data_IF_242952287224
#
_entry.id   IF_242952287224
#
_cell.length_a   1.000
_cell.length_b   1.000
_cell.length_c   1.000
_cell.angle_alpha   90.00
_cell.angle_beta   90.00
_cell.angle_gamma   90.00
#
_symmetry.space_group_name_H-M   'P 1'
#
loop_
_entity.id
_entity.type
_entity.pdbx_description
1 polymer ?
#
# COMPACT_ATOMS: atom_id res chain seq x y z
N UNK A 1 13.61 9.44 -17.42
CA UNK A 1 12.81 10.57 -18.04
C UNK A 1 13.95 12.25 -18.79
N UNK A 2 14.61 12.13 -17.97
CA UNK A 2 15.59 13.15 -18.59
C UNK A 2 16.01 12.99 -20.02
N UNK A 3 16.38 11.46 -20.35
CA UNK A 3 16.85 11.07 -21.69
C UNK A 3 15.72 11.23 -22.61
N UNK A 4 14.59 11.16 -21.95
CA UNK A 4 13.39 11.04 -22.94
C UNK A 4 13.05 12.18 -23.12
N UNK A 5 13.13 13.85 -22.28
CA UNK A 5 12.78 14.86 -22.61
C UNK A 5 14.11 15.70 -23.43
N UNK A 6 15.17 15.31 -23.43
CA UNK A 6 16.42 15.38 -24.22
C UNK A 6 15.88 14.99 -25.99
N UNK A 7 15.56 13.68 -26.09
CA UNK A 7 15.44 13.13 -27.14
C UNK A 7 13.95 14.31 -27.72
N UNK A 8 13.18 14.87 -27.70
CA UNK A 8 12.61 15.74 -27.71
C UNK A 8 13.39 17.21 -27.96
N UNK A 9 14.37 17.33 -27.88
CA UNK A 9 15.33 18.65 -27.73
C UNK A 9 15.07 19.55 -26.28
N UNK A 10 14.28 19.19 -25.29
CA UNK A 10 14.29 19.59 -24.37
C UNK A 10 14.84 19.62 -22.99
N UNK A 11 15.80 20.29 -22.58
CA UNK A 11 16.83 19.93 -21.46
C UNK A 11 16.20 20.23 -19.94
N UNK A 12 15.55 19.00 -19.36
CA UNK A 12 15.12 19.31 -18.13
C UNK A 12 16.01 18.79 -17.19
N UNK A 13 16.51 19.42 -15.97
CA UNK A 13 17.51 18.48 -15.15
C UNK A 13 16.41 17.96 -13.99
N UNK A 14 17.11 16.51 -13.51
CA UNK A 14 16.63 15.91 -12.86
C UNK A 14 16.19 16.50 -11.57
N UNK A 15 16.93 17.48 -10.97
CA UNK A 15 16.34 18.11 -9.69
C UNK A 15 14.91 18.72 -9.85
N UNK A 16 15.13 19.67 -10.92
CA UNK A 16 13.51 20.28 -11.64
C UNK A 16 12.31 19.64 -11.56
N UNK A 17 12.55 18.04 -12.15
CA UNK A 17 11.67 17.25 -12.41
C UNK A 17 11.06 16.63 -10.61
N UNK A 18 12.06 16.27 -9.45
CA UNK A 18 11.53 15.90 -8.63
C UNK A 18 10.55 17.20 -8.19
N UNK A 19 11.69 18.20 -8.32
CA UNK A 19 10.46 19.72 -7.29
C UNK A 19 8.84 19.92 -8.38
N UNK A 20 9.54 19.43 -9.20
CA UNK A 20 7.56 19.28 -9.79
C UNK A 20 6.64 18.71 -9.43
N UNK A 21 7.42 17.20 -8.89
CA UNK A 21 6.65 16.02 -8.26
C UNK A 21 6.24 16.47 -7.04
N UNK A 22 7.23 17.44 -6.01
CA UNK A 22 6.98 17.85 -4.45
C UNK A 22 5.82 19.05 -4.34
N UNK A 23 5.85 19.57 -5.54
CA UNK A 23 4.71 20.74 -5.86
C UNK A 23 3.52 20.42 -6.42
N UNK A 24 3.67 19.09 -6.80
CA UNK A 24 2.33 18.53 -7.14
C UNK A 24 2.08 17.57 -6.00
N UNK A 25 2.75 17.14 -5.65
CA UNK A 25 2.39 16.68 -3.95
C UNK A 25 1.55 17.61 -3.15
N UNK A 26 2.30 18.98 -2.72
CA UNK A 26 1.93 20.15 -1.90
C UNK A 26 0.20 20.65 -2.52
N UNK A 27 -0.09 20.37 -3.71
CA UNK A 27 -1.30 20.97 -4.25
C UNK A 27 -2.55 19.58 -4.49
N UNK A 28 -2.05 18.45 -4.57
CA UNK A 28 -3.23 17.32 -4.55
C UNK A 28 -3.15 16.81 -3.04
N UNK A 29 -2.26 17.26 -2.05
CA UNK A 29 -2.72 16.88 -0.62
C UNK A 29 -3.79 17.03 -0.04
N UNK A 30 -4.93 18.06 -0.03
CA UNK A 30 -6.02 17.90 0.18
C UNK A 30 -6.83 17.22 -0.37
N UNK A 31 -6.79 16.58 -1.50
CA UNK A 31 -7.78 15.95 -2.03
C UNK A 31 -6.94 14.39 -1.76
N UNK A 32 -6.02 14.17 -1.02
CA UNK A 32 -5.75 12.91 -0.77
C UNK A 32 -6.22 12.71 0.83
N UNK A 33 -6.18 13.60 1.69
CA UNK A 33 -6.71 13.93 2.70
C UNK A 33 -8.22 13.66 2.52
N UNK A 34 -8.99 14.01 2.13
CA UNK A 34 -10.63 14.29 1.56
C UNK A 34 -10.82 12.61 1.39
N UNK A 35 -9.97 12.12 0.46
CA UNK A 35 -10.46 10.68 -0.03
C UNK A 35 -9.73 9.38 1.21
N UNK A 36 -8.91 9.64 1.96
CA UNK A 36 -8.71 8.89 3.26
C UNK A 36 -9.98 9.24 3.81
N UNK A 37 -10.65 10.51 4.55
CA UNK A 37 -11.17 10.44 5.36
C UNK A 37 -13.00 9.90 4.84
N UNK A 38 -12.72 10.05 3.51
CA UNK A 38 -14.20 8.78 2.65
C UNK A 38 -14.03 7.30 2.50
N UNK A 39 -12.85 7.30 2.44
CA UNK A 39 -12.75 5.53 2.63
C UNK A 39 -12.98 5.19 3.91
N UNK A 40 -12.47 5.72 5.25
CA UNK A 40 -12.70 5.34 6.22
C UNK A 40 -14.29 4.77 6.47
N UNK A 41 -15.29 5.62 5.96
CA UNK A 41 -16.35 5.58 6.02
C UNK A 41 -17.14 4.39 5.00
N UNK A 42 -16.61 3.44 4.49
CA UNK A 42 -16.98 2.49 3.40
C UNK A 42 -17.63 1.33 4.88
N UNK A 43 -18.24 0.45 4.32
CA UNK A 43 -18.63 -0.71 5.32
C UNK A 43 -17.18 -1.83 5.23
N UNK A 44 -17.14 -1.73 4.52
CA UNK A 44 -15.91 -2.50 4.39
C UNK A 44 -14.61 -2.26 3.72
N UNK A 45 -13.55 -2.60 3.86
CA UNK A 45 -12.06 -2.22 2.97
C UNK A 45 -11.10 -3.13 2.84
N UNK A 46 -11.17 -3.08 1.99
CA UNK A 46 -9.80 -4.22 1.55
C UNK A 46 -8.45 -3.71 1.37
N UNK A 47 -7.17 -3.83 2.03
CA UNK A 47 -6.10 -3.70 1.93
C UNK A 47 -4.93 -4.84 1.70
N UNK A 48 -3.87 -4.57 1.43
CA UNK A 48 -2.68 -5.31 0.77
C UNK A 48 -1.36 -4.39 1.22
N UNK A 49 -0.11 -4.75 0.95
CA UNK A 49 1.32 -3.93 1.00
C UNK A 49 1.41 -4.65 -0.41
N UNK A 50 2.45 -3.82 -0.98
CA UNK A 50 3.44 -3.40 -1.64
C UNK A 50 4.45 -3.34 -1.68
N UNK A 51 5.53 -4.66 -1.47
CA UNK A 51 7.32 -3.80 -1.05
C UNK A 51 7.25 -2.84 -2.35
N UNK A 52 8.16 -1.92 -2.13
CA UNK A 52 9.39 -0.84 -2.48
C UNK A 52 10.67 -0.71 -2.23
N UNK A 53 11.54 -0.55 -3.07
CA UNK A 53 13.08 -0.52 -2.75
C UNK A 53 13.03 1.07 -2.94
N UNK A 54 13.62 1.44 -2.11
CA UNK A 54 14.20 2.94 -1.81
C UNK A 54 15.22 3.14 -1.27
N UNK A 55 16.02 3.90 -2.33
CA UNK A 55 17.06 4.54 -2.16
C UNK A 55 17.61 5.68 -0.73
N UNK A 56 18.42 5.07 0.41
CA UNK A 56 18.19 5.40 1.27
C UNK A 56 20.09 5.65 1.46
N UNK A 57 20.82 7.11 1.40
CA UNK A 57 21.95 7.57 1.48
C UNK A 57 22.72 7.22 2.85
N UNK A 58 21.75 7.40 3.99
CA UNK A 58 22.29 6.62 4.74
C UNK A 58 22.96 4.94 4.78
N UNK A 59 22.22 4.24 4.37
CA UNK A 59 22.33 2.52 4.29
C UNK A 59 23.17 2.39 3.14
N UNK A 60 24.14 1.54 3.25
CA UNK A 60 24.98 1.01 1.81
C UNK A 60 24.16 -0.03 0.99
N UNK A 61 22.93 0.27 0.89
CA UNK A 61 21.83 -0.88 0.56
C UNK A 61 20.36 -0.05 0.66
N UNK A 62 19.48 -0.53 -0.46
CA UNK A 62 18.05 0.02 -0.30
C UNK A 62 17.01 -0.53 1.10
N UNK A 63 16.22 0.41 1.03
CA UNK A 63 15.72 0.19 2.34
C UNK A 63 14.28 -0.37 1.10
N UNK A 64 13.46 -1.31 2.54
CA UNK A 64 12.33 -1.59 1.79
C UNK A 64 10.98 -0.97 2.58
N UNK A 65 10.54 -0.27 1.75
CA UNK A 65 9.13 0.32 2.29
C UNK A 65 8.14 -0.16 2.04
N UNK A 66 6.65 0.41 1.98
CA UNK A 66 5.67 -0.53 1.39
C UNK A 66 4.74 0.70 1.34
N UNK A 67 3.97 0.16 -0.26
CA UNK A 67 3.03 1.29 -0.31
C UNK A 67 1.52 -0.04 0.24
N UNK A 68 0.79 0.88 0.57
CA UNK A 68 -0.33 0.07 1.40
C UNK A 68 -1.45 0.62 0.26
N UNK A 69 -2.43 -0.09 -0.20
CA UNK A 69 -3.27 0.50 -0.48
C UNK A 69 -4.67 0.02 0.40
N UNK A 70 -5.83 1.08 0.08
CA UNK A 70 -7.03 0.57 0.81
C UNK A 70 -8.16 1.36 0.03
N UNK A 71 -9.02 -0.19 -0.49
CA UNK A 71 -10.22 0.45 -1.38
C UNK A 71 -11.65 0.20 -0.80
N UNK A 72 -12.13 1.20 -0.69
CA UNK A 72 -13.39 1.61 -0.06
C UNK A 72 -14.61 0.86 -0.72
N UNK A 73 -15.49 0.74 -0.45
CA UNK A 73 -16.62 -0.11 -1.01
C UNK A 73 -17.64 0.98 -2.45
N UNK A 74 -18.66 0.40 -2.74
CA UNK A 74 -19.29 0.81 -3.59
C UNK A 74 -20.13 2.72 -3.06
N UNK A 75 -20.12 2.25 -1.94
CA UNK A 75 -20.81 3.97 -1.14
C UNK A 75 -19.52 4.95 -1.14
N UNK A 76 -18.33 4.82 -0.66
CA UNK A 76 -17.12 5.24 -0.82
C UNK A 76 -16.24 4.46 -1.49
N UNK A 77 -16.11 5.00 -3.01
CA UNK A 77 -15.65 4.31 -3.74
C UNK A 77 -13.95 4.44 -4.33
N UNK A 78 -13.32 5.03 -2.57
CA UNK A 78 -12.12 5.37 -3.16
C UNK A 78 -10.68 4.97 -2.84
N UNK A 79 -9.89 5.15 -3.62
CA UNK A 79 -8.52 3.59 -3.88
C UNK A 79 -7.72 4.70 -2.87
N UNK A 80 -6.71 4.78 -2.13
CA UNK A 80 -5.84 5.42 -1.43
C UNK A 80 -4.38 4.45 -0.92
N UNK A 81 -3.47 5.45 -1.66
CA UNK A 81 -1.97 4.71 -1.67
C UNK A 81 -1.74 5.48 -0.40
N UNK A 82 -1.00 4.61 0.52
CA UNK A 82 0.12 5.34 1.31
C UNK A 82 1.05 4.52 1.64
N UNK A 83 2.12 5.04 2.05
CA UNK A 83 3.57 4.88 2.10
C UNK A 83 4.04 4.87 3.22
N UNK A 84 4.81 4.16 3.61
CA UNK A 84 5.28 3.63 5.03
C UNK A 84 6.93 3.08 4.83
N UNK A 85 7.85 3.68 5.42
CA UNK A 85 9.22 2.97 5.27
C UNK A 85 9.03 1.50 5.62
N UNK A 86 8.90 0.90 5.99
CA UNK A 86 8.69 -0.44 6.52
C UNK A 86 7.19 -0.74 6.62
N UNK A 87 7.55 -2.33 7.09
CA UNK A 87 6.14 -3.18 6.71
C UNK A 87 5.44 -3.38 8.43
N UNK A 88 5.88 -2.31 9.17
CA UNK A 88 5.55 -2.46 10.78
C UNK A 88 4.40 -2.66 10.86
N UNK A 89 3.52 -2.61 11.81
CA UNK A 89 2.26 -2.56 11.88
C UNK A 89 1.52 -1.08 12.29
N UNK A 90 2.51 0.03 12.94
CA UNK A 90 2.11 1.47 13.17
C UNK A 90 0.92 2.15 11.80
N UNK A 91 1.99 2.17 10.38
CA UNK A 91 1.27 1.91 9.62
C UNK A 91 -0.25 1.84 9.34
N UNK A 92 -0.22 0.45 8.93
CA UNK A 92 -2.19 0.59 8.99
C UNK A 92 -2.41 0.95 9.95
N UNK A 93 -2.53 0.69 11.13
CA UNK A 93 -2.70 1.21 12.95
C UNK A 93 -3.24 2.81 12.89
N UNK A 94 -2.42 3.29 12.31
CA UNK A 94 -2.57 4.65 12.07
C UNK A 94 -3.68 5.39 11.29
N UNK A 95 -3.29 4.25 9.46
CA UNK A 95 -4.33 4.56 8.72
C UNK A 95 -5.86 4.24 8.91
N UNK A 96 -5.83 3.28 9.77
CA UNK A 96 -7.28 2.61 10.16
C UNK A 96 -7.80 3.13 11.52
N UNK A 97 -6.97 4.31 11.73
CA UNK A 97 -7.60 4.76 12.94
C UNK A 97 -8.78 5.60 13.03
N UNK A 98 -9.65 5.18 13.98
CA UNK A 98 -11.24 5.87 13.81
C UNK A 98 -12.31 4.50 12.69
N UNK A 99 -11.77 3.56 11.82
CA UNK A 99 -12.16 2.76 11.05
C UNK A 99 -13.30 1.92 12.07
N UNK A 100 -14.52 1.56 11.77
CA UNK A 100 -15.26 0.84 12.04
C UNK A 100 -16.15 -0.27 11.16
N UNK A 101 -16.26 -1.13 10.89
CA UNK A 101 -16.36 -2.47 9.94
C UNK A 101 -15.58 -3.63 9.46
N UNK A 102 -15.97 -3.98 8.39
CA UNK A 102 -15.18 -5.03 7.57
C UNK A 102 -13.31 -4.89 7.08
N UNK A 103 -12.60 -5.51 7.54
CA UNK A 103 -11.69 -5.10 7.14
C UNK A 103 -11.00 -6.71 6.71
N UNK A 104 -10.77 -5.87 5.00
CA UNK A 104 -10.16 -7.69 4.41
C UNK A 104 -8.82 -6.99 4.16
N UNK A 105 -7.72 -8.31 4.46
CA UNK A 105 -6.41 -8.33 3.92
C UNK A 105 -5.87 -9.84 4.06
N UNK A 106 -4.30 -9.61 3.76
CA UNK A 106 -3.67 -10.91 3.89
C UNK A 106 -3.93 -11.42 5.14
N UNK A 107 -3.30 -12.67 5.85
CA UNK A 107 -3.27 -13.02 7.16
C UNK A 107 -1.52 -12.12 7.68
N UNK A 108 -1.38 -11.46 7.51
CA UNK A 108 -0.05 -10.63 8.12
C UNK A 108 -0.52 -10.23 9.70
N UNK A 109 0.55 -10.61 10.51
CA UNK A 109 -0.01 -10.78 12.05
C UNK A 109 0.10 -8.92 12.44
N UNK A 110 0.74 -8.29 11.32
CA UNK A 110 0.48 -6.54 11.87
C UNK A 110 -1.14 -6.63 12.11
N UNK A 111 -1.93 -6.76 11.45
CA UNK A 111 -3.25 -6.45 11.80
C UNK A 111 -3.85 -6.82 12.72
N UNK A 112 -3.39 -7.75 14.03
CA UNK A 112 -3.82 -8.94 14.69
C UNK A 112 -4.17 -7.99 15.78
N UNK A 113 -3.18 -6.93 16.05
CA UNK A 113 -3.68 -5.65 17.01
C UNK A 113 -4.64 -4.74 16.34
N UNK A 114 -5.21 -5.01 15.52
CA UNK A 114 -6.22 -4.15 15.16
C UNK A 114 -7.72 -4.69 15.24
N UNK A 115 -7.74 -6.03 14.79
CA UNK A 115 -8.94 -7.21 14.97
C UNK A 115 -8.89 -7.32 16.32
N UNK A 116 -8.00 -6.79 17.11
CA UNK A 116 -8.08 -6.93 18.73
C UNK A 116 -8.43 -5.48 19.41
N UNK A 117 -8.23 -4.88 18.80
CA UNK A 117 -8.20 -3.72 19.69
C UNK A 117 -9.45 -2.24 19.38
N UNK A 118 -9.52 -2.71 18.00
CA UNK A 118 -10.77 -1.79 17.34
C UNK A 118 -12.14 -2.46 16.70
N UNK A 119 -13.06 -1.32 16.73
CA UNK A 119 -14.29 -2.40 16.39
C UNK A 119 -14.35 -2.62 14.94
N UNK A 120 -13.65 -3.43 14.32
CA UNK A 120 -13.47 -3.92 13.10
C UNK A 120 -13.46 -5.77 13.27
N UNK A 121 -13.92 -5.81 12.30
CA UNK A 121 -14.80 -7.04 11.63
C UNK A 121 -13.30 -7.86 10.56
N UNK A 122 -12.52 -8.93 11.11
CA UNK A 122 -11.76 -9.48 10.19
C UNK A 122 -12.33 -10.22 9.13
N UNK A 123 -11.55 -10.09 8.15
CA UNK A 123 -12.45 -10.63 7.18
C UNK A 123 -10.68 -11.79 6.19
N UNK A 124 -10.79 -12.79 5.85
CA UNK A 124 -9.46 -12.97 5.56
C UNK A 124 -9.49 -13.38 3.59
N UNK A 125 -8.62 -12.88 3.06
CA UNK A 125 -8.45 -12.78 1.63
C UNK A 125 -7.91 -13.81 0.94
N UNK A 126 -9.39 -14.48 0.22
CA UNK A 126 -9.73 -15.94 -0.65
C UNK A 126 -8.66 -15.98 -1.59
N UNK A 127 -7.95 -14.62 -2.05
CA UNK A 127 -7.10 -14.80 -3.39
C UNK A 127 -5.50 -15.17 -2.75
N UNK A 128 -5.08 -14.32 -1.36
CA UNK A 128 -3.73 -14.59 -0.70
C UNK A 128 -3.87 -15.74 -0.53
N UNK A 129 -4.97 -16.76 0.39
CA UNK A 129 -5.19 -18.28 0.45
C UNK A 129 -4.75 -19.20 -0.56
N UNK A 130 -5.62 -19.18 -1.87
CA UNK A 130 -5.74 -19.37 -3.25
C UNK A 130 -4.16 -19.88 -2.81
N UNK A 131 -3.28 -18.19 -3.33
CA UNK A 131 -1.80 -18.11 -3.36
C UNK A 131 -1.17 -19.13 -3.17
N UNK A 132 -1.17 -19.43 -1.55
CA UNK A 132 -0.63 -20.56 -1.01
C UNK A 132 -1.01 -21.90 -1.30
N UNK A 133 -2.38 -22.37 -1.59
CA UNK A 133 -2.40 -23.58 -1.77
C UNK A 133 -1.83 -24.01 -3.14
N UNK A 134 -1.40 -22.72 -4.28
CA UNK A 134 -0.90 -23.20 -5.50
C UNK A 134 0.27 -23.50 -5.71
N UNK A 135 1.24 -22.52 -4.57
CA UNK A 135 2.35 -23.04 -4.50
C UNK A 135 2.25 -24.15 -4.02
N UNK A 136 2.10 -24.73 -2.40
CA UNK A 136 2.41 -26.20 -1.77
C UNK A 136 1.89 -27.40 -3.62
N UNK A 137 1.28 -27.00 -4.36
CA UNK A 137 1.17 -27.65 -5.55
C UNK A 137 2.42 -28.06 -6.10
N UNK A 138 3.66 -27.51 -6.18
CA UNK A 138 5.23 -27.69 -6.80
C UNK A 138 5.90 -28.98 -6.10
N UNK A 139 5.34 -28.80 -4.72
CA UNK A 139 6.04 -29.87 -3.82
C UNK A 139 5.36 -31.21 -3.58
N UNK A 140 4.42 -31.47 -4.34
CA UNK A 140 3.62 -32.16 -4.91
C UNK A 140 3.99 -33.54 -5.78
N UNK A 141 4.68 -32.38 -6.72
CA UNK A 141 5.04 -32.92 -8.23
C UNK A 141 6.41 -33.71 -7.89
N UNK A 142 7.45 -32.97 -7.19
CA UNK A 142 8.44 -33.89 -7.02
C UNK A 142 8.73 -34.87 -5.69
N UNK A 143 7.52 -35.29 -5.42
CA UNK A 143 7.22 -36.21 -4.37
C UNK A 143 7.28 -37.78 -5.10
N UNK A 144 6.87 -37.51 -6.62
CA UNK A 144 6.55 -38.69 -7.22
C UNK A 144 7.48 -38.50 -8.63
N UNK A 145 8.91 -38.31 -8.92
CA UNK A 145 9.75 -38.35 -9.82
C UNK A 145 10.70 -38.71 -9.17
#
# INVERSE_FOLDING_TARGET
MEDIFSRQGVKIPRSTMCDWMARSDEIIRPLYELMKKRVLKSKAIHTDDTPVKVQDDELNKCRHGRIWIYLGDDNNPYNVFDYTTSRSREGPDEFLNGFRGYLQADAFGGYDGIYLTKPVTEVLCNAHARRKFYDARRYCQESFA
#
